data_IF_632605963940
#
_entry.id   IF_632605963940
#
_cell.length_a   1.000
_cell.length_b   1.000
_cell.length_c   1.000
_cell.angle_alpha   90.00
_cell.angle_beta   90.00
_cell.angle_gamma   90.00
#
_symmetry.space_group_name_H-M   'P 1'
#
loop_
_entity.id
_entity.type
_entity.pdbx_description
1 polymer ?
#
# COMPACT_ATOMS: atom_id res chain seq x y z
N UNK A 1 -49.95 2.87 -35.91
CA UNK A 1 -48.19 2.81 -36.04
C UNK A 1 -47.82 4.03 -34.73
N UNK A 2 -48.84 3.78 -33.42
CA UNK A 2 -48.07 4.86 -32.24
C UNK A 2 -47.88 4.04 -31.06
N UNK A 3 -47.81 2.58 -31.12
CA UNK A 3 -47.79 2.07 -30.03
C UNK A 3 -46.03 1.48 -30.16
N UNK A 4 -45.45 1.44 -30.87
CA UNK A 4 -43.98 1.03 -30.98
C UNK A 4 -43.06 2.52 -30.71
N UNK A 5 -43.73 3.31 -31.36
CA UNK A 5 -43.00 4.91 -30.56
C UNK A 5 -42.79 5.21 -29.67
N UNK A 6 -43.55 4.65 -28.38
CA UNK A 6 -43.71 4.47 -27.29
C UNK A 6 -42.51 3.67 -26.11
N UNK A 7 -42.13 2.98 -26.55
CA UNK A 7 -41.49 1.56 -26.28
C UNK A 7 -40.45 2.46 -26.83
N UNK A 8 -39.70 2.34 -27.77
CA UNK A 8 -38.67 2.79 -27.74
C UNK A 8 -38.18 4.23 -27.07
N UNK A 9 -39.06 4.86 -26.66
CA UNK A 9 -38.58 6.09 -26.16
C UNK A 9 -38.20 5.80 -24.29
N UNK A 10 -38.84 5.10 -23.78
CA UNK A 10 -38.85 3.93 -22.47
C UNK A 10 -37.07 3.71 -22.38
N UNK A 11 -36.90 2.86 -23.55
CA UNK A 11 -35.77 1.99 -23.37
C UNK A 11 -34.43 2.98 -23.58
N UNK A 12 -34.73 4.05 -24.01
CA UNK A 12 -33.35 4.69 -24.25
C UNK A 12 -33.06 5.77 -23.18
N UNK A 13 -34.47 5.79 -22.00
CA UNK A 13 -34.06 6.94 -20.71
C UNK A 13 -33.45 5.65 -19.89
N UNK A 14 -33.43 4.68 -19.97
CA UNK A 14 -32.66 3.79 -18.53
C UNK A 14 -31.23 3.55 -19.17
N UNK A 15 -30.71 4.08 -20.69
CA UNK A 15 -29.41 4.45 -20.42
C UNK A 15 -28.58 5.76 -19.88
N UNK A 16 -29.74 6.27 -19.52
CA UNK A 16 -29.12 8.09 -18.49
C UNK A 16 -29.24 7.73 -16.93
N UNK A 17 -28.85 6.77 -16.50
CA UNK A 17 -28.85 6.04 -15.39
C UNK A 17 -27.69 7.05 -14.75
N UNK A 18 -27.40 7.41 -13.73
CA UNK A 18 -26.41 8.44 -13.37
C UNK A 18 -25.11 6.74 -13.18
N UNK A 19 -23.68 6.92 -13.70
CA UNK A 19 -22.70 6.82 -13.40
C UNK A 19 -22.39 7.57 -12.23
N UNK A 20 -23.30 7.68 -11.45
CA UNK A 20 -22.82 8.92 -10.65
C UNK A 20 -22.09 8.62 -9.26
N UNK A 21 -21.56 7.16 -8.98
CA UNK A 21 -21.25 6.61 -7.73
C UNK A 21 -19.61 7.10 -7.82
N UNK A 22 -19.51 6.85 -9.14
CA UNK A 22 -17.35 6.95 -9.23
C UNK A 22 -16.72 8.57 -8.65
N UNK A 23 -17.65 10.04 -8.39
CA UNK A 23 -16.90 10.93 -8.05
C UNK A 23 -16.42 10.91 -6.29
N UNK A 24 -17.51 10.54 -5.80
CA UNK A 24 -17.44 11.01 -4.40
C UNK A 24 -16.50 9.78 -3.55
N UNK A 25 -16.47 8.58 -4.39
CA UNK A 25 -15.94 7.58 -4.24
C UNK A 25 -14.26 8.01 -4.66
N UNK A 26 -13.98 8.61 -5.66
CA UNK A 26 -12.74 8.79 -5.74
C UNK A 26 -11.86 9.95 -4.65
N UNK A 27 -13.14 11.07 -4.80
CA UNK A 27 -12.28 12.20 -3.56
C UNK A 27 -12.25 11.62 -2.54
N UNK A 28 -13.11 10.17 -1.97
CA UNK A 28 -12.67 10.02 -0.63
C UNK A 28 -11.13 9.25 -0.45
N UNK A 29 -11.32 7.80 -1.67
CA UNK A 29 -10.13 7.33 -2.37
C UNK A 29 -8.39 8.08 -2.10
N UNK A 30 -9.19 9.10 -3.00
CA UNK A 30 -7.77 10.20 -2.71
C UNK A 30 -7.17 11.28 -1.47
N UNK A 31 -9.00 11.44 -0.47
CA UNK A 31 -8.25 11.99 0.50
C UNK A 31 -7.51 10.79 1.82
N UNK A 32 -8.04 9.53 1.37
CA UNK A 32 -7.43 8.35 2.40
C UNK A 32 -5.75 8.44 1.61
N UNK A 33 -5.40 8.29 0.40
CA UNK A 33 -4.25 8.14 -0.08
C UNK A 33 -3.19 9.25 0.02
N UNK A 34 -3.82 10.41 0.35
CA UNK A 34 -3.01 11.03 0.97
C UNK A 34 -2.96 11.23 2.74
N UNK A 35 -3.90 10.54 3.31
CA UNK A 35 -3.39 10.41 5.01
C UNK A 35 -2.21 9.39 4.86
N UNK A 36 -2.52 8.20 4.20
CA UNK A 36 -1.40 7.44 4.08
C UNK A 36 -0.15 7.93 4.18
N UNK A 37 -0.09 8.91 2.74
CA UNK A 37 1.43 9.80 2.08
C UNK A 37 1.78 10.59 3.85
N UNK A 38 0.89 11.49 4.26
CA UNK A 38 1.40 11.97 5.48
C UNK A 38 1.88 11.38 6.64
N UNK A 39 1.08 10.38 6.78
CA UNK A 39 1.49 9.16 7.76
C UNK A 39 2.72 8.19 7.80
N UNK A 40 3.01 8.49 6.36
CA UNK A 40 4.38 7.96 5.94
C UNK A 40 5.52 8.80 5.95
N UNK A 41 5.30 10.32 5.72
CA UNK A 41 6.46 11.62 5.70
C UNK A 41 6.17 11.43 7.19
N UNK A 42 5.43 11.50 8.46
CA UNK A 42 5.86 11.62 9.95
C UNK A 42 6.72 10.26 10.30
N UNK A 43 6.22 9.25 9.90
CA UNK A 43 7.60 7.82 10.35
C UNK A 43 8.78 7.85 9.65
N UNK A 44 8.52 8.52 8.74
CA UNK A 44 9.85 8.90 8.03
C UNK A 44 11.20 9.91 8.65
N UNK A 45 10.29 10.89 9.42
CA UNK A 45 10.99 12.22 9.85
C UNK A 45 10.86 11.64 11.27
N UNK A 46 10.56 10.55 12.30
CA UNK A 46 10.59 10.55 13.08
C UNK A 46 12.09 10.35 13.98
N UNK A 47 12.87 10.33 13.36
CA UNK A 47 14.13 10.40 13.56
C UNK A 47 14.68 8.94 13.46
N UNK A 48 13.90 7.74 13.14
CA UNK A 48 14.37 6.68 12.90
C UNK A 48 13.70 6.71 11.21
N UNK A 49 14.02 6.34 10.40
CA UNK A 49 13.22 6.43 9.08
C UNK A 49 12.85 4.69 8.84
N UNK A 50 11.61 4.61 8.64
CA UNK A 50 11.25 3.39 8.58
C UNK A 50 11.70 2.74 6.97
N UNK A 51 11.69 3.68 6.07
CA UNK A 51 11.98 3.20 4.95
C UNK A 51 13.33 4.30 4.33
N UNK A 52 13.89 3.78 3.29
CA UNK A 52 15.30 4.29 2.53
C UNK A 52 14.91 4.03 1.18
N UNK A 53 14.39 3.61 0.32
CA UNK A 53 14.47 3.32 -0.78
C UNK A 53 13.17 2.67 -1.09
N UNK A 54 12.65 2.84 -2.44
CA UNK A 54 11.75 2.08 -3.01
C UNK A 54 12.39 1.55 -4.76
N UNK A 55 12.32 0.50 -5.26
CA UNK A 55 12.48 0.27 -6.60
C UNK A 55 11.49 -0.68 -6.76
N UNK A 56 10.78 0.67 -7.52
CA UNK A 56 9.56 -0.02 -8.75
C UNK A 56 9.62 -0.27 -9.98
N UNK A 57 10.45 -0.67 -10.23
CA UNK A 57 11.15 -1.26 -11.48
C UNK A 57 10.56 -2.18 -12.35
N UNK A 58 10.07 -2.82 -11.23
CA UNK A 58 9.18 -4.21 -11.54
C UNK A 58 8.20 -4.78 -10.13
N UNK A 59 7.46 -5.47 -10.44
CA UNK A 59 6.05 -6.02 -9.39
C UNK A 59 7.14 -7.25 -9.50
N UNK A 60 6.86 -7.98 -8.04
CA UNK A 60 6.81 -7.12 -6.71
C UNK A 60 7.54 -5.99 -6.29
N UNK A 61 7.06 -4.76 -5.61
CA UNK A 61 7.93 -3.83 -5.40
C UNK A 61 9.00 -3.84 -3.96
N UNK A 62 10.23 -3.65 -4.46
CA UNK A 62 11.92 -4.19 -3.37
C UNK A 62 11.47 -2.70 -2.50
N UNK A 63 10.89 -2.92 -1.17
CA UNK A 63 11.10 -1.71 -0.16
C UNK A 63 12.03 -2.01 0.72
N UNK A 64 12.99 -1.06 0.41
CA UNK A 64 14.53 -1.02 1.66
C UNK A 64 14.08 -0.52 2.59
N UNK A 65 14.01 -1.23 3.66
CA UNK A 65 13.76 -0.56 5.14
C UNK A 65 14.65 -0.31 5.88
N UNK A 66 14.72 0.66 6.65
CA UNK A 66 15.68 1.50 7.82
C UNK A 66 15.73 1.07 9.24
N UNK A 67 16.41 1.37 10.12
CA UNK A 67 16.69 1.86 11.70
C UNK A 67 15.28 1.60 12.27
N UNK A 68 13.92 2.48 11.52
CA UNK A 68 13.22 2.68 12.58
C UNK A 68 12.05 1.39 12.23
N UNK A 69 11.72 0.78 11.20
CA UNK A 69 11.22 -0.60 10.76
C UNK A 69 11.83 -1.82 11.96
N UNK A 70 13.58 -1.57 11.87
CA UNK A 70 13.95 -2.80 12.72
C UNK A 70 13.70 -2.64 14.34
N UNK A 71 13.65 -1.21 14.71
CA UNK A 71 12.92 -0.90 16.48
C UNK A 71 11.52 -0.91 16.50
N UNK A 72 10.93 -1.21 15.28
CA UNK A 72 9.24 -1.56 15.75
C UNK A 72 9.13 -2.53 16.06
N UNK A 73 8.13 -3.21 17.02
CA UNK A 73 7.60 -4.36 17.33
C UNK A 73 6.88 -4.89 15.84
N UNK A 74 6.53 -6.21 15.71
CA UNK A 74 6.19 -6.67 14.96
C UNK A 74 5.02 -6.23 14.18
N UNK A 75 4.07 -5.93 15.15
CA UNK A 75 2.82 -4.68 14.67
C UNK A 75 2.95 -4.16 13.91
N UNK A 76 3.53 -2.94 14.41
CA UNK A 76 4.27 -1.97 13.68
C UNK A 76 4.93 -1.86 12.35
N UNK A 77 5.75 -2.87 12.30
CA UNK A 77 6.45 -3.37 10.95
C UNK A 77 5.08 -3.88 10.04
N UNK A 78 4.16 -4.60 10.58
CA UNK A 78 3.13 -5.26 9.86
C UNK A 78 2.29 -4.24 9.33
N UNK A 79 1.90 -3.26 10.29
CA UNK A 79 0.99 -1.80 9.61
C UNK A 79 1.50 -0.87 8.65
N UNK A 80 3.21 -1.11 9.15
CA UNK A 80 3.62 0.05 8.09
C UNK A 80 3.47 -0.79 7.08
N UNK A 81 3.92 -2.22 6.38
CA UNK A 81 4.15 -2.62 5.28
C UNK A 81 2.71 -1.95 4.61
N UNK A 82 1.47 -2.32 5.17
CA UNK A 82 0.37 -2.75 5.02
C UNK A 82 -0.17 -0.98 4.60
N UNK A 83 0.08 -0.41 4.86
CA UNK A 83 -0.34 0.95 4.80
C UNK A 83 0.77 1.64 3.29
N UNK A 84 1.82 1.03 3.65
CA UNK A 84 2.47 1.34 2.18
C UNK A 84 2.15 0.55 1.05
N UNK A 85 1.83 -0.58 0.98
CA UNK A 85 1.08 -1.51 -0.33
C UNK A 85 0.40 -0.52 -0.95
N UNK A 86 -1.33 -0.11 0.36
CA UNK A 86 -2.18 0.58 0.18
C UNK A 86 -1.77 2.02 -0.80
N UNK A 87 -0.92 2.34 0.06
CA UNK A 87 -0.46 3.81 -0.79
C UNK A 87 0.44 3.82 -2.07
N UNK A 88 1.00 2.50 -2.35
CA UNK A 88 1.49 2.17 -3.69
C UNK A 88 0.18 1.40 -4.70
N UNK A 89 -0.56 0.98 -4.46
CA UNK A 89 -1.84 0.32 -5.04
C UNK A 89 -2.59 2.47 -5.81
N UNK A 90 -2.22 3.18 -4.89
CA UNK A 90 -2.72 4.07 -4.99
C UNK A 90 -4.96 4.12 -4.91
N UNK A 91 -5.22 3.01 -4.02
CA UNK A 91 -6.71 2.99 -3.62
C UNK A 91 -6.82 2.19 -2.35
N UNK A 92 -7.43 2.53 -1.09
CA UNK A 92 -7.30 2.24 -0.45
C UNK A 92 -7.98 0.68 0.02
N UNK A 93 -8.66 -0.09 -1.11
CA UNK A 93 -9.57 -1.71 -0.79
C UNK A 93 -8.38 -2.23 -1.57
N UNK A 94 -7.23 -1.77 -2.30
CA UNK A 94 -6.22 -2.79 -2.90
C UNK A 94 -4.81 -2.68 -2.74
N UNK A 95 -3.91 -3.71 -2.41
CA UNK A 95 -2.97 -3.40 -2.26
C UNK A 95 -1.84 -3.80 -3.50
N UNK A 96 -0.44 -3.08 -3.65
CA UNK A 96 0.74 -3.90 -3.76
C UNK A 96 1.33 -4.84 -3.29
N UNK A 97 1.75 -5.97 -3.93
CA UNK A 97 2.89 -6.68 -3.23
C UNK A 97 4.08 -5.89 -3.29
N UNK A 98 5.04 -6.21 -2.05
CA UNK A 98 5.76 -6.09 -1.47
C UNK A 98 7.12 -6.97 -1.44
N UNK A 99 8.35 -6.93 -1.39
CA UNK A 99 8.79 -7.60 -1.38
C UNK A 99 10.20 -7.01 0.25
N UNK A 100 10.87 -7.33 0.95
CA UNK A 100 11.45 -6.36 2.10
C UNK A 100 12.72 -6.78 1.76
N UNK A 101 13.89 -5.93 1.66
CA UNK A 101 14.57 -5.96 1.80
C UNK A 101 15.44 -4.64 3.44
N UNK A 102 16.68 -5.65 3.76
CA UNK A 102 17.27 -4.95 4.56
C UNK A 102 18.18 -3.64 3.62
N UNK A 103 18.40 -2.54 3.82
CA UNK A 103 19.11 -1.34 3.26
C UNK A 103 20.68 -1.15 3.60
N UNK A 104 21.49 -1.99 4.23
CA UNK A 104 22.52 -2.02 4.53
C UNK A 104 23.03 -3.40 4.02
N UNK A 105 22.76 -4.43 4.09
CA UNK A 105 23.02 -5.68 3.71
C UNK A 105 22.51 -5.96 1.78
N UNK A 106 21.87 -5.49 1.36
CA UNK A 106 20.47 -5.72 0.60
C UNK A 106 20.27 -7.03 0.86
N UNK A 107 19.84 -7.98 1.47
CA UNK A 107 19.47 -9.18 1.34
C UNK A 107 17.73 -9.03 2.09
N UNK A 108 17.16 -10.01 1.37
CA UNK A 108 15.49 -10.47 1.62
C UNK A 108 15.45 -10.57 2.87
N UNK A 109 14.54 -9.80 3.33
CA UNK A 109 14.27 -9.85 5.02
C UNK A 109 12.50 -9.98 5.32
N UNK A 110 11.47 -10.30 4.18
CA UNK A 110 10.20 -10.06 4.25
C UNK A 110 9.65 -10.56 2.95
N UNK A 111 8.34 -10.28 2.75
CA UNK A 111 6.93 -10.19 2.20
C UNK A 111 6.11 -9.50 2.46
N UNK A 112 5.52 -9.16 1.56
CA UNK A 112 4.09 -8.42 1.69
C UNK A 112 2.86 -9.25 0.46
N UNK A 113 1.96 -9.66 0.77
CA UNK A 113 0.98 -10.32 -0.38
C UNK A 113 -0.16 -11.12 0.18
N UNK A 114 -0.36 -11.59 -0.74
CA UNK A 114 -1.62 -12.52 -0.67
C UNK A 114 -1.98 -13.43 0.73
N UNK A 115 -1.06 -13.48 1.55
CA UNK A 115 -0.73 -14.36 2.46
C UNK A 115 -0.34 -13.20 3.62
N UNK A 116 -0.35 -12.23 3.43
CA UNK A 116 -0.48 -10.79 4.31
C UNK A 116 1.04 -10.93 4.88
N UNK A 117 1.24 -9.88 5.92
CA UNK A 117 3.10 -9.54 6.58
C UNK A 117 3.81 -10.66 6.71
N UNK A 118 4.81 -11.17 6.27
CA UNK A 118 5.68 -12.27 6.96
C UNK A 118 7.81 -11.61 6.54
N UNK A 119 7.82 -11.74 8.11
CA UNK A 119 9.28 -12.14 7.91
C UNK A 119 9.62 -12.92 7.44
N UNK A 120 11.19 -13.53 6.95
CA UNK A 120 11.88 -14.26 6.83
C UNK A 120 12.66 -14.89 8.02
N UNK A 121 13.22 -16.12 8.04
CA UNK A 121 14.08 -16.88 9.11
C UNK A 121 15.38 -16.02 9.51
N UNK A 122 15.76 -15.46 8.41
CA UNK A 122 17.00 -15.17 8.21
C UNK A 122 17.10 -13.43 8.80
N UNK A 123 15.90 -12.85 8.33
CA UNK A 123 15.56 -11.68 9.50
C UNK A 123 16.47 -11.90 10.88
N UNK A 124 17.53 -10.56 10.42
CA UNK A 124 18.08 -10.54 12.57
C UNK A 124 17.88 -9.32 12.78
N UNK A 125 16.78 -8.27 13.22
CA UNK A 125 17.12 -7.11 14.11
C UNK A 125 18.35 -6.48 14.38
N UNK A 126 18.94 -5.24 13.87
CA UNK A 126 20.38 -5.14 14.51
C UNK A 126 20.94 -5.18 15.74
N UNK A 127 19.89 -4.95 16.64
CA UNK A 127 20.43 -5.07 17.88
C UNK A 127 20.28 -6.18 18.54
N UNK A 128 20.15 -7.54 17.82
CA UNK A 128 20.38 -8.91 18.46
C UNK A 128 22.05 -9.40 17.77
N UNK A 129 22.65 -8.42 16.49
CA UNK A 129 23.64 -8.19 15.67
C UNK A 129 25.03 -7.67 17.08
N UNK A 130 24.92 -6.67 17.55
CA UNK A 130 25.49 -5.96 18.46
C UNK A 130 26.14 -6.91 19.63
N UNK A 131 25.27 -7.90 20.25
CA UNK A 131 25.44 -8.42 21.38
C UNK A 131 25.62 -10.02 21.13
N UNK A 132 26.55 -10.23 20.18
CA UNK A 132 27.53 -11.15 20.10
C UNK A 132 28.67 -11.11 19.44
N UNK A 133 28.67 -9.80 19.19
CA UNK A 133 30.28 -9.03 19.17
C UNK A 133 30.81 -8.67 20.58
#
# INVERSE_FOLDING_TARGET
MKLQIRVLTILSLLFLLPLGASGQDFKKWEAQISEYKQWLDVVGLAGFRFWLRLDSSWRPHKLYVGEGFDKADYKGKEEFVEIFSHYLAGHPDKFALIDLFDSASGAAIGEFGWGGFKLYPSYRPTKELARTE
#
